data_IF_795224362531
#
_entry.id   IF_795224362531
#
_cell.length_a   1.000
_cell.length_b   1.000
_cell.length_c   1.000
_cell.angle_alpha   90.00
_cell.angle_beta   90.00
_cell.angle_gamma   90.00
#
_symmetry.space_group_name_H-M   'P 1'
#
loop_
_entity.id
_entity.type
_entity.pdbx_description
1 polymer ?
#
# COMPACT_ATOMS: atom_id res chain seq x y z
N UNK A 1 -1.81 26.35 15.26
CA UNK A 1 -3.23 26.19 14.10
C UNK A 1 -2.19 25.01 12.58
N UNK A 2 -1.20 26.22 12.20
CA UNK A 2 -1.26 25.07 10.83
C UNK A 2 -0.33 23.72 11.23
N UNK A 3 0.34 23.56 12.23
CA UNK A 3 1.04 21.94 12.04
C UNK A 3 -0.24 20.91 12.31
N UNK A 4 -1.28 21.35 13.13
CA UNK A 4 -2.31 20.56 13.19
C UNK A 4 -3.54 20.18 11.82
N UNK A 5 -3.55 21.17 11.46
CA UNK A 5 -4.22 21.21 10.03
C UNK A 5 -3.19 20.28 8.54
N UNK A 6 -1.86 20.21 8.75
CA UNK A 6 -0.95 19.63 7.85
C UNK A 6 -1.00 18.52 8.04
N UNK A 7 -0.94 17.66 9.62
CA UNK A 7 -1.55 16.54 10.54
C UNK A 7 -2.47 15.97 10.13
N UNK A 8 -3.53 16.70 9.84
CA UNK A 8 -4.43 16.32 9.51
C UNK A 8 -4.97 16.07 8.07
N UNK A 9 -4.59 16.75 7.42
CA UNK A 9 -4.30 16.59 5.52
C UNK A 9 -3.96 15.68 4.80
N UNK A 10 -2.52 15.49 6.14
CA UNK A 10 -1.70 14.35 5.34
C UNK A 10 -2.27 13.10 6.33
N UNK A 11 -2.95 12.83 7.57
CA UNK A 11 -4.01 11.70 7.88
C UNK A 11 -4.88 11.02 6.64
N UNK A 12 -5.15 12.48 6.20
CA UNK A 12 -6.88 12.62 4.98
C UNK A 12 -6.55 11.80 4.07
N UNK A 13 -5.29 12.31 3.46
CA UNK A 13 -4.24 11.72 2.34
C UNK A 13 -4.11 10.58 2.18
N UNK A 14 -3.83 10.05 3.55
CA UNK A 14 -3.18 8.63 3.73
C UNK A 14 -4.14 7.57 3.64
N UNK A 15 -5.22 7.71 4.27
CA UNK A 15 -6.37 7.45 3.81
C UNK A 15 -7.06 7.33 2.42
N UNK A 16 -6.95 8.39 2.27
CA UNK A 16 -7.50 8.07 0.43
C UNK A 16 -7.07 7.33 -0.02
N UNK A 17 -5.39 7.09 0.13
CA UNK A 17 -4.33 6.45 -0.68
C UNK A 17 -4.71 4.72 -0.04
N UNK A 18 -4.86 4.53 0.81
CA UNK A 18 -5.20 3.34 1.71
C UNK A 18 -6.04 2.84 0.55
N UNK A 19 -7.34 3.84 0.53
CA UNK A 19 -8.76 3.34 0.21
C UNK A 19 -9.20 3.28 -1.33
N UNK A 20 -7.97 3.98 -2.05
CA UNK A 20 -8.15 3.95 -3.55
C UNK A 20 -7.06 3.06 -4.11
N UNK A 21 -6.12 2.35 -3.71
CA UNK A 21 -5.03 1.37 -3.98
C UNK A 21 -5.70 0.02 -3.96
N UNK A 22 -6.93 -0.70 -3.76
CA UNK A 22 -7.58 -1.32 -4.15
C UNK A 22 -8.41 -1.46 -5.52
N UNK A 23 -9.11 -0.46 -5.84
CA UNK A 23 -9.73 0.37 -6.24
C UNK A 23 -8.68 0.55 -7.73
N UNK A 24 -7.33 0.95 -7.49
CA UNK A 24 -6.88 0.92 -8.89
C UNK A 24 -6.18 -0.61 -9.16
N UNK A 25 -5.88 -1.31 -8.05
CA UNK A 25 -5.87 -3.10 -8.34
C UNK A 25 -6.94 -3.29 -9.65
N UNK A 26 -8.56 -3.14 -9.03
CA UNK A 26 -9.36 -3.67 -9.75
C UNK A 26 -9.57 -3.27 -11.19
N UNK A 27 -9.24 -1.34 -11.40
CA UNK A 27 -9.39 -1.19 -12.54
C UNK A 27 -8.38 -1.72 -13.46
N UNK A 28 -7.35 -1.81 -12.98
CA UNK A 28 -6.13 -3.04 -14.12
C UNK A 28 -6.16 -4.19 -14.50
N UNK A 29 -6.84 -4.76 -13.45
CA UNK A 29 -7.32 -6.24 -14.09
C UNK A 29 -8.74 -5.89 -14.50
N UNK A 30 -9.55 -5.37 -14.62
CA UNK A 30 -10.77 -5.18 -15.84
C UNK A 30 -9.86 -4.44 -17.22
N UNK A 31 -9.09 -3.82 -16.93
CA UNK A 31 -8.63 -2.97 -17.98
C UNK A 31 -7.73 -4.60 -18.97
N UNK A 32 -7.21 -4.66 -18.01
CA UNK A 32 -6.22 -6.18 -18.56
C UNK A 32 -7.02 -7.41 -19.42
N UNK A 33 -8.70 -7.57 -18.91
CA UNK A 33 -9.35 -8.37 -19.14
C UNK A 33 -9.93 -8.08 -20.23
N UNK A 34 -10.37 -6.91 -20.34
CA UNK A 34 -10.75 -6.19 -21.85
C UNK A 34 -9.89 -5.94 -22.97
N UNK A 35 -8.77 -5.60 -22.56
CA UNK A 35 -7.66 -5.80 -23.98
C UNK A 35 -7.81 -7.71 -24.03
N UNK A 36 -7.89 -8.63 -23.16
CA UNK A 36 -7.50 -9.86 -23.70
C UNK A 36 -8.75 -10.20 -24.45
N UNK A 37 -10.18 -9.91 -24.60
CA UNK A 37 -11.52 -10.34 -25.08
C UNK A 37 -11.98 -10.77 -24.00
N UNK A 38 -12.03 -10.84 -22.75
CA UNK A 38 -12.48 -11.53 -21.91
C UNK A 38 -13.00 -10.57 -20.57
N UNK A 39 -14.01 -10.85 -20.27
CA UNK A 39 -15.18 -10.59 -18.67
C UNK A 39 -14.01 -10.54 -18.13
N UNK A 40 -13.39 -10.22 -17.40
CA UNK A 40 -12.91 -8.94 -16.20
C UNK A 40 -13.51 -9.07 -15.24
N UNK A 41 -13.12 -9.20 -13.93
CA UNK A 41 -13.85 -8.91 -12.59
C UNK A 41 -14.40 -7.62 -12.15
N UNK A 42 -14.86 -7.34 -11.71
CA UNK A 42 -15.69 -6.23 -11.02
C UNK A 42 -14.48 -5.74 -10.53
N UNK A 43 -14.51 -3.86 -10.33
CA UNK A 43 -13.37 -3.16 -9.83
C UNK A 43 -13.30 -3.03 -8.50
N UNK A 44 -14.79 -3.50 -8.09
CA UNK A 44 -14.26 -3.58 -6.24
C UNK A 44 -14.60 -4.92 -5.64
N UNK A 45 -14.11 -5.61 -6.77
CA UNK A 45 -13.55 -6.77 -5.83
C UNK A 45 -12.42 -7.08 -5.29
N UNK A 46 -11.43 -6.07 -4.79
CA UNK A 46 -9.95 -6.51 -4.49
C UNK A 46 -10.55 -6.21 -3.16
N UNK A 47 -11.81 -5.47 -2.53
CA UNK A 47 -11.79 -4.96 -1.59
C UNK A 47 -12.91 -5.96 -0.77
N UNK A 48 -13.61 -6.89 -1.70
CA UNK A 48 -14.19 -8.15 -1.09
C UNK A 48 -13.31 -9.12 -1.05
N UNK A 49 -12.15 -9.06 -1.74
CA UNK A 49 -11.29 -10.25 -1.34
C UNK A 49 -10.37 -9.94 -0.14
N UNK A 50 -10.29 -8.43 0.30
CA UNK A 50 -9.23 -8.19 1.70
C UNK A 50 -10.12 -8.54 2.64
N UNK A 51 -11.31 -7.94 2.80
CA UNK A 51 -12.69 -8.38 3.75
C UNK A 51 -12.74 -9.65 4.09
N UNK A 52 -12.41 -10.33 3.11
CA UNK A 52 -12.33 -12.06 3.22
C UNK A 52 -11.54 -12.47 3.84
N UNK A 53 -10.22 -11.52 3.36
CA UNK A 53 -8.77 -12.49 3.65
C UNK A 53 -9.08 -11.81 5.82
N UNK A 54 -8.82 -10.75 5.53
CA UNK A 54 -9.19 -10.27 7.29
C UNK A 54 -9.84 -11.21 8.23
N UNK A 55 -10.87 -11.66 7.69
CA UNK A 55 -11.50 -12.56 8.32
C UNK A 55 -11.34 -14.10 8.64
N UNK A 56 -9.97 -14.48 7.90
CA UNK A 56 -9.44 -15.91 8.07
C UNK A 56 -8.27 -15.72 9.07
N UNK A 57 -8.56 -17.01 9.09
CA UNK A 57 -7.18 -17.37 10.27
C UNK A 57 -5.97 -17.56 9.64
N UNK A 58 -4.69 -16.73 10.39
CA UNK A 58 -3.29 -16.97 9.39
C UNK A 58 -2.82 -18.31 9.64
N UNK A 59 -2.29 -19.26 9.06
CA UNK A 59 -1.87 -20.27 8.98
C UNK A 59 -0.36 -19.76 8.69
N UNK A 60 0.39 -20.30 9.87
CA UNK A 60 1.95 -20.12 9.87
C UNK A 60 2.81 -21.82 10.10
N UNK A 61 3.54 -22.05 9.09
CA UNK A 61 4.06 -23.51 9.51
C UNK A 61 5.09 -23.02 11.22
N UNK A 62 5.10 -24.54 11.66
CA UNK A 62 5.43 -24.21 12.76
C UNK A 62 6.71 -24.54 12.79
N UNK A 63 7.66 -24.82 12.06
CA UNK A 63 9.27 -24.55 11.67
C UNK A 63 9.25 -23.35 10.95
N UNK A 64 8.26 -22.18 10.89
CA UNK A 64 8.72 -21.11 10.36
C UNK A 64 9.24 -20.01 11.26
N UNK A 65 10.53 -19.58 10.83
CA UNK A 65 11.32 -18.42 11.41
C UNK A 65 10.65 -17.11 11.82
N UNK A 66 10.78 -16.50 13.02
CA UNK A 66 9.80 -15.52 13.58
C UNK A 66 10.37 -14.43 12.21
N UNK A 67 10.97 -14.19 11.64
CA UNK A 67 11.37 -13.27 10.15
C UNK A 67 10.25 -13.84 9.15
N UNK A 68 9.53 -14.79 8.79
CA UNK A 68 8.29 -14.93 8.37
C UNK A 68 7.19 -14.16 8.85
N UNK A 69 6.97 -14.22 10.07
CA UNK A 69 5.96 -13.38 10.21
C UNK A 69 5.80 -11.92 10.35
N UNK A 70 7.55 -11.26 10.47
CA UNK A 70 7.68 -9.94 10.53
C UNK A 70 7.73 -9.06 9.34
N UNK A 71 7.57 -10.44 8.00
CA UNK A 71 8.34 -9.96 6.49
C UNK A 71 6.76 -9.15 5.97
N UNK A 72 5.59 -9.75 6.27
CA UNK A 72 4.56 -9.21 5.51
C UNK A 72 4.41 -7.21 6.38
N UNK A 73 4.59 -7.43 7.54
CA UNK A 73 4.08 -6.24 7.98
C UNK A 73 5.79 -4.99 7.81
N UNK A 74 7.28 -5.52 7.97
CA UNK A 74 7.70 -4.67 7.29
C UNK A 74 7.58 -4.21 5.99
N UNK A 75 7.50 -5.07 4.67
CA UNK A 75 6.91 -4.71 3.43
C UNK A 75 5.90 -3.73 3.51
N UNK A 76 4.58 -4.00 4.29
CA UNK A 76 3.67 -3.14 4.27
C UNK A 76 4.32 -1.57 4.66
N UNK A 77 4.69 -1.42 6.08
CA UNK A 77 5.70 0.07 6.55
C UNK A 77 6.42 0.65 5.43
N UNK A 78 7.49 -0.49 4.87
CA UNK A 78 7.99 0.58 4.35
C UNK A 78 7.54 1.34 2.68
N UNK A 79 6.68 0.50 2.12
CA UNK A 79 6.04 1.31 1.31
C UNK A 79 4.74 2.30 1.94
N UNK A 80 3.73 2.03 2.40
CA UNK A 80 3.34 2.71 3.97
C UNK A 80 3.82 4.37 3.86
N UNK A 81 5.61 4.31 4.44
CA UNK A 81 6.30 5.63 4.48
C UNK A 81 6.84 5.85 3.28
N UNK A 82 6.69 4.64 2.34
CA UNK A 82 7.36 5.74 1.09
C UNK A 82 6.08 6.56 0.24
N UNK A 83 4.63 5.82 0.52
CA UNK A 83 3.64 6.66 -0.15
C UNK A 83 3.30 8.22 0.80
N UNK A 84 4.00 8.04 2.14
CA UNK A 84 4.07 9.19 2.81
C UNK A 84 4.93 10.35 2.75
N UNK A 85 5.65 9.69 1.68
CA UNK A 85 6.64 10.99 1.04
C UNK A 85 6.58 11.97 -0.12
N UNK A 86 5.60 10.69 -0.84
CA UNK A 86 5.06 11.44 -1.89
C UNK A 86 4.01 12.50 -1.92
N UNK A 87 4.02 13.45 -2.07
CA UNK A 87 2.57 14.36 -2.14
C UNK A 87 1.55 13.84 -3.75
N UNK A 88 0.70 12.89 -3.22
CA UNK A 88 -0.18 12.39 -4.16
C UNK A 88 -1.63 13.13 -4.29
N UNK A 89 -2.44 14.06 -2.96
CA UNK A 89 -3.33 14.22 -3.50
C UNK A 89 -3.31 16.27 -2.71
N UNK A 90 -2.20 16.28 -1.97
CA UNK A 90 -2.14 17.73 -1.42
C UNK A 90 -0.39 18.27 -1.49
N UNK A 91 -0.18 19.58 -1.56
CA UNK A 91 0.40 20.35 -1.56
C UNK A 91 1.42 20.81 -0.50
N UNK A 92 2.33 20.69 -0.03
CA UNK A 92 2.82 21.35 1.39
C UNK A 92 2.41 20.83 2.89
N UNK A 93 2.39 19.34 2.55
CA UNK A 93 2.98 18.28 3.30
C UNK A 93 4.10 18.54 3.98
N UNK A 94 3.40 18.38 5.34
CA UNK A 94 5.41 18.17 6.33
C UNK A 94 6.11 17.60 5.81
N UNK A 95 6.21 16.72 5.60
CA UNK A 95 7.20 15.63 4.69
C UNK A 95 7.64 15.72 3.40
N UNK A 96 7.34 16.86 2.79
CA UNK A 96 7.45 17.28 1.04
C UNK A 96 8.89 17.57 1.28
N UNK A 97 9.42 18.36 1.79
CA UNK A 97 10.70 18.34 1.94
C UNK A 97 11.89 17.22 2.46
N UNK A 98 11.65 16.42 2.94
CA UNK A 98 12.16 15.14 3.73
C UNK A 98 12.13 13.78 2.16
N UNK A 99 10.98 14.19 1.45
CA UNK A 99 10.93 12.99 -0.14
C UNK A 99 12.59 13.14 -0.74
N UNK A 100 13.29 12.64 -0.62
CA UNK A 100 14.62 12.29 -1.04
C UNK A 100 14.19 10.79 -1.71
N UNK A 101 14.62 10.89 -3.54
CA UNK A 101 14.35 9.65 -4.34
C UNK A 101 15.15 8.81 -4.08
N UNK A 102 16.32 8.92 -3.01
CA UNK A 102 17.20 8.08 -2.58
C UNK A 102 16.25 7.63 -1.47
N UNK A 103 15.92 7.86 -0.74
CA UNK A 103 15.07 7.77 0.11
C UNK A 103 13.92 6.96 -0.31
N UNK A 104 13.09 6.81 -1.35
CA UNK A 104 12.06 6.26 -1.70
C UNK A 104 12.58 4.83 -2.00
N UNK A 105 13.44 5.34 -3.23
CA UNK A 105 14.35 3.73 -3.77
C UNK A 105 14.68 2.57 -2.77
N UNK A 106 15.36 3.48 -1.53
CA UNK A 106 15.73 2.44 -0.38
C UNK A 106 14.47 1.72 0.32
N UNK A 107 13.35 2.43 0.44
CA UNK A 107 12.48 1.85 1.25
C UNK A 107 11.79 0.94 0.35
N UNK A 108 11.44 1.11 -1.37
CA UNK A 108 10.82 0.23 -1.99
C UNK A 108 11.86 -1.15 -2.32
N UNK A 109 12.85 -1.00 -1.93
CA UNK A 109 13.97 -2.22 -2.07
C UNK A 109 14.10 -2.66 -1.00
N UNK A 110 13.83 -2.42 0.18
CA UNK A 110 13.83 -3.15 0.90
C UNK A 110 12.76 -3.88 1.26
N UNK A 111 11.33 -2.93 1.07
CA UNK A 111 10.06 -4.15 0.84
C UNK A 111 10.40 -5.23 -0.25
N UNK A 112 10.69 -5.12 -1.09
CA UNK A 112 11.05 -6.19 -2.14
C UNK A 112 11.90 -7.29 -2.33
N UNK A 113 13.19 -6.59 -1.02
CA UNK A 113 14.12 -8.00 -0.34
C UNK A 113 13.31 -8.47 0.60
N UNK A 114 12.09 -7.65 1.58
CA UNK A 114 11.27 -8.56 2.49
C UNK A 114 10.33 -9.65 2.11
N UNK A 115 10.02 -9.62 0.65
CA UNK A 115 9.42 -10.45 -0.08
C UNK A 115 10.14 -11.71 -0.49
N UNK A 116 11.28 -11.59 -0.76
CA UNK A 116 11.87 -12.59 -1.20
C UNK A 116 12.11 -13.46 -0.29
N UNK A 117 12.36 -13.32 0.91
CA UNK A 117 12.32 -14.36 2.22
C UNK A 117 10.78 -15.17 2.31
#
# INVERSE_FOLDING_TARGET
MELIGGLFMQGVQMMLVLAVAPGLIGLVRKVRARLLLRNGPSIIQPYRDLLRLLRKEALVASNASWLFRVAPYLVFAAVWVAAALVPTFATGLVFSWSADILAIVALLATARFALAL
#
